data_IF_214433458719
#
_entry.id   IF_214433458719
#
_cell.length_a   1.000
_cell.length_b   1.000
_cell.length_c   1.000
_cell.angle_alpha   90.00
_cell.angle_beta   90.00
_cell.angle_gamma   90.00
#
_symmetry.space_group_name_H-M   'P 1'
#
loop_
_entity.id
_entity.type
_entity.pdbx_description
1 polymer ?
#
# COMPACT_ATOMS: atom_id res chain seq x y z
N UNK A 1 -29.29 15.12 2.41
CA UNK A 1 -27.82 15.83 2.94
C UNK A 1 -28.34 16.58 4.32
N UNK A 2 -29.51 17.85 4.05
CA UNK A 2 -29.86 18.33 4.91
C UNK A 2 -30.59 18.13 6.41
N UNK A 3 -30.85 17.19 6.05
CA UNK A 3 -31.67 16.29 7.93
C UNK A 3 -30.63 16.21 8.55
N UNK A 4 -29.61 15.60 8.21
CA UNK A 4 -28.32 15.80 9.34
C UNK A 4 -28.06 17.04 9.94
N UNK A 5 -28.14 17.69 9.15
CA UNK A 5 -27.31 19.44 9.76
C UNK A 5 -28.51 19.43 10.48
N UNK A 6 -29.67 19.60 10.35
CA UNK A 6 -31.02 20.00 10.96
C UNK A 6 -30.69 19.36 12.49
N UNK A 7 -30.81 18.11 12.46
CA UNK A 7 -30.41 16.79 13.53
C UNK A 7 -29.60 17.67 14.30
N UNK A 8 -28.19 17.26 14.18
CA UNK A 8 -27.16 17.63 14.75
C UNK A 8 -27.23 19.11 15.28
N UNK A 9 -27.89 20.08 14.80
CA UNK A 9 -27.87 21.58 15.26
C UNK A 9 -29.17 21.14 16.73
N UNK A 10 -29.93 20.76 16.40
CA UNK A 10 -30.98 20.39 17.75
C UNK A 10 -30.49 20.07 18.89
N UNK A 11 -29.39 18.43 18.50
CA UNK A 11 -28.87 17.83 19.45
C UNK A 11 -27.35 18.54 20.30
N UNK A 12 -26.54 19.33 19.62
CA UNK A 12 -25.18 19.59 19.87
C UNK A 12 -25.67 21.51 19.63
N UNK A 13 -26.90 22.33 19.47
CA UNK A 13 -26.37 23.27 19.30
C UNK A 13 -25.40 23.58 18.63
N UNK A 14 -24.53 23.01 18.23
CA UNK A 14 -23.00 23.18 17.54
C UNK A 14 -23.66 23.40 15.67
N UNK A 15 -22.48 23.96 14.99
CA UNK A 15 -22.99 23.33 13.50
C UNK A 15 -21.73 22.80 13.04
N UNK A 16 -20.63 22.80 13.78
CA UNK A 16 -19.55 22.56 13.09
C UNK A 16 -19.82 20.91 12.65
N UNK A 17 -19.07 20.95 12.03
CA UNK A 17 -18.68 19.43 11.32
C UNK A 17 -17.73 18.75 12.51
N UNK A 18 -18.27 17.86 13.02
CA UNK A 18 -17.26 16.61 13.61
C UNK A 18 -16.16 16.98 13.00
N UNK A 19 -14.71 16.77 13.85
CA UNK A 19 -13.58 16.86 12.99
C UNK A 19 -12.99 15.09 12.39
N UNK A 20 -13.18 15.48 10.98
CA UNK A 20 -12.56 14.47 10.28
C UNK A 20 -11.84 13.49 10.89
N UNK A 21 -12.11 12.67 11.54
CA UNK A 21 -10.77 11.57 12.58
C UNK A 21 -10.63 10.73 11.11
N UNK A 22 -8.96 10.41 10.96
CA UNK A 22 -8.44 9.50 10.25
C UNK A 22 -9.65 8.17 9.80
N UNK A 23 -10.16 8.34 8.38
CA UNK A 23 -10.85 6.91 7.94
C UNK A 23 -10.74 5.87 9.07
N UNK A 24 -11.22 5.25 9.39
CA UNK A 24 -10.94 3.98 10.08
C UNK A 24 -11.29 2.67 8.84
N UNK A 25 -9.81 3.37 7.93
CA UNK A 25 -9.21 2.21 6.48
C UNK A 25 -8.24 0.76 7.48
N UNK A 26 -8.85 -0.30 7.06
CA UNK A 26 -7.52 -1.32 7.63
C UNK A 26 -6.53 -1.34 7.64
N UNK A 27 -5.93 -0.64 8.26
CA UNK A 27 -4.75 -0.47 7.94
C UNK A 27 -3.80 -1.44 8.23
N UNK A 28 -3.52 -2.77 7.65
CA UNK A 28 -2.79 -3.63 8.09
C UNK A 28 -1.45 -2.86 7.88
N UNK A 29 -0.54 -3.56 8.88
CA UNK A 29 0.76 -2.79 9.48
C UNK A 29 1.61 -4.14 9.42
N UNK A 30 3.02 -4.02 8.41
CA UNK A 30 3.56 -5.04 8.43
C UNK A 30 4.69 -4.26 9.46
N UNK A 31 5.87 -4.87 10.39
CA UNK A 31 6.64 -4.23 10.65
C UNK A 31 8.02 -3.91 9.83
N UNK A 32 8.56 -2.76 9.77
CA UNK A 32 9.87 -3.21 8.47
C UNK A 32 10.89 -4.02 8.49
N UNK A 33 11.35 -4.60 9.43
CA UNK A 33 12.14 -5.92 9.59
C UNK A 33 11.70 -6.73 8.73
N UNK A 34 10.30 -7.08 9.23
CA UNK A 34 9.51 -8.57 8.82
C UNK A 34 9.41 -8.23 7.24
N UNK A 35 9.06 -7.63 6.68
CA UNK A 35 9.23 -6.55 5.69
C UNK A 35 10.56 -6.76 4.62
N UNK A 36 12.12 -6.37 5.07
CA UNK A 36 13.10 -6.40 4.85
C UNK A 36 13.94 -8.12 4.70
N UNK A 37 13.23 -9.03 5.75
CA UNK A 37 13.53 -10.31 5.39
C UNK A 37 12.70 -10.94 4.46
N UNK A 38 11.56 -10.40 4.32
CA UNK A 38 10.70 -10.80 2.92
C UNK A 38 11.48 -10.75 2.03
N UNK A 39 11.54 -9.25 1.90
CA UNK A 39 12.31 -8.96 0.71
C UNK A 39 13.90 -9.77 0.05
N UNK A 40 14.70 -9.96 0.94
CA UNK A 40 16.01 -10.70 1.28
C UNK A 40 15.63 -11.99 0.78
N UNK A 41 14.96 -12.56 1.38
CA UNK A 41 14.33 -14.42 0.88
C UNK A 41 13.94 -13.97 -0.61
N UNK A 42 12.54 -13.73 -1.28
CA UNK A 42 12.25 -13.27 -2.24
C UNK A 42 12.53 -12.16 -3.22
N UNK A 43 13.98 -12.15 -3.47
CA UNK A 43 14.45 -10.65 -4.24
C UNK A 43 14.35 -10.73 -5.36
N UNK A 44 14.18 -11.84 -6.44
CA UNK A 44 13.22 -11.73 -7.53
C UNK A 44 12.32 -11.29 -7.88
N UNK A 45 11.31 -11.47 -6.97
CA UNK A 45 9.60 -11.09 -6.88
C UNK A 45 8.90 -9.69 -7.27
N UNK A 46 8.39 -9.96 -8.00
CA UNK A 46 7.35 -8.71 -7.80
C UNK A 46 6.62 -8.32 -6.47
N UNK A 47 6.20 -6.58 -6.79
CA UNK A 47 5.20 -6.45 -5.84
C UNK A 47 3.68 -7.17 -5.94
N UNK A 48 3.43 -7.40 -6.98
CA UNK A 48 2.12 -8.42 -6.95
C UNK A 48 2.17 -9.67 -6.36
N UNK A 49 3.76 -10.37 -6.67
CA UNK A 49 3.52 -12.13 -6.19
C UNK A 49 4.10 -11.96 -4.45
N UNK A 50 4.97 -10.74 -4.26
CA UNK A 50 5.17 -10.57 -2.81
C UNK A 50 3.54 -10.09 -2.15
N UNK A 51 2.64 -9.44 -2.63
CA UNK A 51 0.96 -9.33 -2.39
C UNK A 51 0.41 -10.53 -1.91
N UNK A 52 0.68 -11.33 -2.99
CA UNK A 52 0.10 -13.01 -3.15
C UNK A 52 0.76 -13.60 -1.50
N UNK A 53 2.03 -14.00 -1.71
CA UNK A 53 2.72 -14.55 -0.16
C UNK A 53 2.47 -14.04 1.47
N UNK A 54 1.91 -12.41 0.82
CA UNK A 54 1.90 -11.86 2.29
C UNK A 54 -0.22 -12.02 2.30
N UNK A 55 -0.36 -12.98 1.78
CA UNK A 55 -1.97 -13.60 1.90
C UNK A 55 -3.11 -12.17 1.63
N UNK A 56 -2.83 -11.55 0.44
CA UNK A 56 -2.99 -10.00 0.16
C UNK A 56 -3.76 -8.99 1.61
N UNK A 57 -2.74 -9.32 2.65
CA UNK A 57 -2.78 -8.43 4.22
C UNK A 57 -2.25 -7.32 3.22
N UNK A 58 -1.23 -6.99 2.37
CA UNK A 58 -0.46 -5.68 2.01
C UNK A 58 -0.80 -5.47 0.34
N UNK A 59 -1.53 -4.53 0.23
CA UNK A 59 -1.73 -3.89 -1.02
C UNK A 59 -0.44 -3.52 -1.74
N UNK A 60 -0.56 -3.99 -3.43
CA UNK A 60 0.70 -3.59 -4.15
C UNK A 60 1.66 -2.28 -4.00
N UNK A 61 0.03 -0.95 -3.78
CA UNK A 61 1.28 0.15 -3.20
C UNK A 61 1.93 0.19 -2.22
N UNK A 62 1.38 0.08 -1.67
CA UNK A 62 2.31 -0.07 0.38
C UNK A 62 3.38 -1.01 0.03
N UNK A 63 3.56 -2.16 -0.76
CA UNK A 63 4.89 -2.93 -1.02
C UNK A 63 5.57 -2.14 -1.53
N UNK A 64 5.56 -1.47 -2.97
CA UNK A 64 6.34 -0.47 -3.68
C UNK A 64 6.93 0.83 -2.58
N UNK A 65 5.93 1.44 -1.61
CA UNK A 65 5.84 2.14 -0.80
C UNK A 65 7.27 1.69 0.31
N UNK A 66 7.08 0.73 0.75
CA UNK A 66 8.08 0.12 1.82
C UNK A 66 9.43 -0.18 1.45
N UNK A 67 9.25 -0.64 0.00
CA UNK A 67 10.79 -1.04 -0.71
C UNK A 67 11.49 0.61 -1.08
N UNK A 68 10.79 1.80 -1.66
CA UNK A 68 11.49 2.72 -1.36
C UNK A 68 11.86 3.11 -0.23
N UNK A 69 11.00 3.22 0.89
CA UNK A 69 11.28 3.87 2.55
C UNK A 69 12.67 2.96 3.24
N UNK A 70 12.68 1.49 2.13
CA UNK A 70 14.26 0.46 2.78
C UNK A 70 15.56 1.02 1.89
N UNK A 71 15.47 1.98 0.63
CA UNK A 71 16.27 2.69 -0.43
C UNK A 71 16.35 1.21 -1.45
N UNK A 72 15.42 -0.11 -1.96
CA UNK A 72 15.58 -0.83 -2.74
C UNK A 72 14.68 -0.49 -3.64
N UNK A 73 15.94 -0.23 -5.34
CA UNK A 73 15.83 0.15 -6.37
C UNK A 73 15.19 -1.08 -7.18
N UNK A 74 14.43 -1.63 -7.75
CA UNK A 74 14.09 -2.46 -8.67
C UNK A 74 15.30 -2.51 -10.35
N UNK A 75 16.50 -3.45 -10.14
CA UNK A 75 17.50 -2.96 -10.76
C UNK A 75 16.52 -4.17 -12.21
N UNK A 76 16.75 -3.39 -12.95
CA UNK A 76 16.13 -4.30 -14.68
C UNK A 76 17.47 -4.94 -15.07
N UNK A 77 17.12 -6.44 -14.78
CA UNK A 77 18.03 -7.05 -15.76
C UNK A 77 18.02 -6.94 -17.28
N UNK A 78 18.78 -6.17 -17.90
CA UNK A 78 18.79 -6.02 -19.57
C UNK A 78 18.78 -6.73 -19.82
N UNK A 79 17.84 -8.01 -20.40
CA UNK A 79 17.78 -9.51 -21.04
C UNK A 79 18.67 -8.76 -22.69
N UNK A 80 20.01 -9.33 -23.04
CA UNK A 80 20.27 -8.78 -23.73
C UNK A 80 19.34 -9.98 -24.98
N UNK A 81 18.27 -9.61 -25.24
CA UNK A 81 17.84 -10.79 -26.70
C UNK A 81 18.75 -10.11 -28.01
N UNK A 82 19.39 -11.51 -28.33
CA UNK A 82 20.30 -10.69 -29.49
C UNK A 82 19.50 -11.07 -30.71
N UNK A 83 19.29 -10.19 -31.57
CA UNK A 83 18.13 -9.91 -32.93
C UNK A 83 18.24 -11.22 -33.89
N UNK A 84 18.74 -11.96 -34.08
CA UNK A 84 18.97 -13.02 -34.45
C UNK A 84 18.36 -14.32 -33.90
N UNK A 85 17.61 -14.49 -32.73
CA UNK A 85 16.78 -15.61 -32.64
C UNK A 85 15.06 -14.92 -32.91
N UNK A 86 15.03 -13.90 -33.42
CA UNK A 86 13.25 -13.10 -33.75
C UNK A 86 13.46 -13.60 -35.60
N UNK A 87 14.48 -14.29 -36.24
CA UNK A 87 14.23 -14.81 -37.39
C UNK A 87 13.74 -16.35 -37.83
#
# INVERSE_FOLDING_TARGET
MLYRWKHLKRETGDIKAKPYGPAKGYNAKIDLKEFEELIINHHDKTAKELSIILGNRLQRTKINYYRKLLGYTYKKKLIFIPKWILC
#
